data_IF_416170522279
#
_entry.id   IF_416170522279
#
_cell.length_a   1.000
_cell.length_b   1.000
_cell.length_c   1.000
_cell.angle_alpha   90.00
_cell.angle_beta   90.00
_cell.angle_gamma   90.00
#
_symmetry.space_group_name_H-M   'P 1'
#
loop_
_entity.id
_entity.type
_entity.pdbx_description
1 polymer ?
#
# COMPACT_ATOMS: atom_id res chain seq x y z
N UNK A 1 -28.61 -23.64 -36.78
CA UNK A 1 -26.95 -23.01 -36.79
C UNK A 1 -28.11 -21.11 -36.53
N UNK A 2 -28.10 -20.32 -35.81
CA UNK A 2 -27.95 -19.11 -36.01
C UNK A 2 -27.22 -18.41 -36.75
N UNK A 3 -27.31 -17.53 -37.69
CA UNK A 3 -26.80 -16.80 -38.46
C UNK A 3 -26.32 -15.34 -38.04
N UNK A 4 -24.87 -14.92 -37.72
CA UNK A 4 -24.88 -13.97 -37.11
C UNK A 4 -24.47 -12.72 -38.48
N UNK A 5 -25.42 -11.91 -38.28
CA UNK A 5 -25.73 -10.77 -39.58
C UNK A 5 -24.48 -10.06 -39.58
N UNK A 6 -23.20 -9.46 -40.79
CA UNK A 6 -21.93 -9.25 -40.83
C UNK A 6 -22.16 -8.45 -41.94
N UNK A 7 -21.62 -6.76 -41.51
CA UNK A 7 -22.33 -5.41 -42.19
C UNK A 7 -20.50 -5.02 -42.22
N UNK A 8 -20.03 -4.35 -43.88
CA UNK A 8 -18.76 -3.94 -43.86
C UNK A 8 -19.52 -3.06 -44.28
N UNK A 9 -18.86 -1.29 -43.70
CA UNK A 9 -19.13 -0.51 -44.23
C UNK A 9 -17.81 0.30 -44.36
N UNK A 10 -17.37 1.16 -45.70
CA UNK A 10 -16.03 1.96 -46.06
C UNK A 10 -17.06 2.84 -46.61
N UNK A 11 -16.28 4.03 -45.82
CA UNK A 11 -16.57 5.05 -45.65
C UNK A 11 -15.25 6.20 -46.02
N UNK A 12 -15.17 7.23 -46.94
CA UNK A 12 -14.17 8.09 -47.01
C UNK A 12 -13.82 9.03 -45.57
N UNK A 13 -15.21 9.10 -44.60
CA UNK A 13 -14.80 10.27 -43.39
C UNK A 13 -15.14 9.32 -42.41
N UNK A 14 -15.32 8.16 -42.48
CA UNK A 14 -15.93 7.51 -41.14
C UNK A 14 -14.48 6.30 -40.89
N UNK A 15 -14.42 6.02 -42.25
CA UNK A 15 -12.96 4.69 -42.36
C UNK A 15 -14.05 3.40 -42.52
N UNK A 16 -13.15 2.44 -41.99
CA UNK A 16 -13.60 0.96 -41.97
C UNK A 16 -14.51 1.05 -40.81
N UNK A 17 -15.49 -0.05 -40.92
CA UNK A 17 -16.44 -0.34 -39.98
C UNK A 17 -16.82 -1.62 -39.78
N UNK A 18 -16.45 -2.82 -39.32
CA UNK A 18 -17.07 -3.85 -39.41
C UNK A 18 -18.17 -4.15 -38.33
N UNK A 19 -19.48 -4.44 -38.47
CA UNK A 19 -20.10 -4.93 -37.24
C UNK A 19 -20.68 -6.11 -37.87
N UNK A 20 -20.42 -6.86 -35.93
CA UNK A 20 -21.51 -8.41 -36.36
C UNK A 20 -22.81 -8.07 -35.26
N UNK A 21 -23.87 -8.33 -35.71
CA UNK A 21 -24.81 -8.69 -34.64
C UNK A 21 -25.79 -9.93 -34.65
N UNK A 22 -26.35 -10.16 -33.39
CA UNK A 22 -26.92 -11.30 -33.56
C UNK A 22 -28.17 -10.89 -34.06
N UNK A 23 -29.51 -12.26 -34.41
CA UNK A 23 -30.49 -11.84 -34.56
C UNK A 23 -31.79 -10.82 -34.18
N UNK A 24 -31.41 -10.71 -32.89
CA UNK A 24 -32.06 -9.61 -32.14
C UNK A 24 -31.61 -8.63 -32.23
N UNK A 25 -30.32 -8.28 -32.56
CA UNK A 25 -29.63 -6.87 -32.02
C UNK A 25 -29.16 -6.64 -30.88
N UNK A 26 -29.23 -7.84 -30.08
CA UNK A 26 -28.99 -7.40 -28.70
C UNK A 26 -27.40 -7.51 -28.69
N UNK A 27 -26.74 -8.17 -29.25
CA UNK A 27 -24.80 -8.44 -29.48
C UNK A 27 -24.87 -7.86 -30.44
N UNK A 28 -23.89 -6.40 -30.21
CA UNK A 28 -22.95 -5.84 -31.36
C UNK A 28 -21.53 -6.26 -30.99
N UNK A 29 -20.75 -6.65 -31.85
CA UNK A 29 -19.46 -6.36 -32.28
C UNK A 29 -18.93 -5.44 -33.14
N UNK A 30 -17.84 -4.43 -32.39
CA UNK A 30 -17.77 -3.48 -33.62
C UNK A 30 -16.07 -3.19 -34.09
N UNK A 31 -15.40 -3.34 -35.17
CA UNK A 31 -14.47 -2.75 -35.02
C UNK A 31 -14.46 -1.54 -36.19
N UNK A 32 -13.97 -0.40 -35.88
CA UNK A 32 -13.82 0.69 -36.29
C UNK A 32 -12.32 1.43 -36.56
N UNK A 33 -11.56 1.46 -37.64
CA UNK A 33 -10.50 2.27 -38.47
C UNK A 33 -10.50 3.46 -39.10
N UNK A 34 -10.47 4.66 -38.24
CA UNK A 34 -10.72 6.08 -39.21
C UNK A 34 -9.77 6.72 -39.13
N UNK A 35 -8.38 6.48 -38.84
CA UNK A 35 -7.38 6.93 -39.75
C UNK A 35 -7.37 7.85 -38.09
N UNK A 36 -7.41 8.01 -37.21
CA UNK A 36 -6.87 8.73 -35.62
C UNK A 36 -7.04 7.49 -34.60
N UNK A 37 -8.48 6.48 -34.20
CA UNK A 37 -8.03 5.68 -33.81
C UNK A 37 -8.45 4.43 -34.41
N UNK A 38 -8.20 3.01 -33.55
CA UNK A 38 -9.13 1.61 -33.88
C UNK A 38 -10.04 2.02 -32.53
N UNK A 39 -10.95 0.93 -32.79
CA UNK A 39 -11.86 0.98 -31.41
C UNK A 39 -12.32 -0.23 -31.57
N UNK A 40 -12.27 -1.25 -30.87
CA UNK A 40 -12.88 -2.52 -30.57
C UNK A 40 -14.33 -2.39 -29.31
N UNK A 41 -15.51 -2.97 -29.68
CA UNK A 41 -16.38 -2.30 -28.78
C UNK A 41 -16.83 -4.15 -29.23
N UNK A 42 -17.40 -4.31 -27.77
CA UNK A 42 -18.38 -5.60 -27.59
C UNK A 42 -19.30 -5.20 -26.83
N UNK A 43 -20.36 -4.99 -27.42
CA UNK A 43 -21.66 -4.55 -26.67
C UNK A 43 -22.89 -5.47 -26.65
N UNK A 44 -23.37 -5.50 -25.67
CA UNK A 44 -24.55 -6.27 -25.02
C UNK A 44 -25.59 -6.02 -24.14
N UNK A 45 -26.53 -6.71 -23.52
CA UNK A 45 -27.44 -6.07 -22.93
C UNK A 45 -27.13 -4.87 -21.72
N UNK A 46 -26.47 -5.32 -21.35
CA UNK A 46 -26.11 -5.11 -19.69
C UNK A 46 -24.72 -4.38 -19.60
N UNK A 47 -24.09 -4.34 -20.48
CA UNK A 47 -22.58 -3.98 -20.71
C UNK A 47 -21.78 -3.42 -21.77
N UNK A 48 -20.89 -2.72 -21.88
CA UNK A 48 -19.69 -2.79 -22.92
C UNK A 48 -18.69 -2.43 -22.45
N UNK A 49 -17.70 -3.71 -23.68
CA UNK A 49 -16.17 -3.54 -23.25
C UNK A 49 -15.74 -2.75 -24.64
N UNK A 50 -14.65 -1.67 -23.98
CA UNK A 50 -13.72 -0.82 -25.76
C UNK A 50 -12.56 -0.87 -25.45
N UNK A 51 -11.75 -1.34 -26.27
CA UNK A 51 -10.26 -1.09 -26.62
C UNK A 51 -10.10 -0.08 -27.57
N UNK A 52 -9.74 1.34 -27.08
CA UNK A 52 -9.45 2.31 -27.97
C UNK A 52 -8.09 2.41 -27.88
N UNK A 53 -7.33 2.30 -29.11
CA UNK A 53 -5.87 2.57 -29.50
C UNK A 53 -5.83 4.13 -30.15
N UNK A 54 -4.92 4.72 -30.35
CA UNK A 54 -4.48 5.87 -30.68
C UNK A 54 -2.93 5.90 -30.68
N UNK A 55 -2.42 6.86 -31.38
CA UNK A 55 -1.09 7.22 -31.78
C UNK A 55 -0.48 6.97 -30.53
N UNK A 56 -0.91 7.27 -29.60
CA UNK A 56 -0.03 7.89 -28.02
C UNK A 56 -0.39 7.37 -27.13
N UNK A 57 -1.71 6.74 -27.13
CA UNK A 57 -2.75 5.92 -25.80
C UNK A 57 -3.27 4.80 -26.75
N UNK A 58 -3.23 3.50 -25.22
CA UNK A 58 -4.23 2.40 -25.21
C UNK A 58 -5.14 2.88 -24.37
N UNK A 59 -6.82 2.65 -24.21
CA UNK A 59 -7.56 2.66 -23.48
C UNK A 59 -8.35 1.29 -23.72
N UNK A 60 -8.91 0.69 -22.20
CA UNK A 60 -9.37 -0.51 -21.93
C UNK A 60 -11.13 0.14 -21.29
N UNK A 61 -11.93 -0.14 -21.53
CA UNK A 61 -12.81 0.47 -20.34
C UNK A 61 -14.07 -1.13 -20.80
N UNK A 62 -14.19 -1.41 -19.23
CA UNK A 62 -15.08 -2.73 -18.95
C UNK A 62 -15.43 -2.80 -18.06
N UNK A 63 -16.27 -3.66 -17.54
CA UNK A 63 -16.92 -4.40 -16.22
C UNK A 63 -15.96 -5.14 -15.24
N UNK A 64 -15.08 -5.84 -16.03
CA UNK A 64 -14.06 -6.98 -15.19
C UNK A 64 -13.26 -6.78 -16.25
N UNK A 65 -11.50 -6.93 -15.89
CA UNK A 65 -10.60 -7.34 -16.18
C UNK A 65 -9.71 -8.24 -15.68
N UNK A 66 -9.73 -9.24 -16.45
CA UNK A 66 -8.49 -10.46 -15.98
C UNK A 66 -6.86 -10.48 -16.75
N UNK A 67 -5.89 -10.52 -16.20
CA UNK A 67 -4.62 -10.97 -16.90
C UNK A 67 -4.57 -12.37 -15.77
N UNK A 68 -4.24 -13.48 -17.02
CA UNK A 68 -3.39 -14.37 -17.09
C UNK A 68 -2.54 -14.42 -17.66
N UNK A 69 -1.36 -14.27 -17.37
CA UNK A 69 0.08 -14.62 -17.86
C UNK A 69 1.20 -15.41 -17.15
N UNK A 70 2.35 -16.02 -17.72
CA UNK A 70 3.37 -16.63 -17.02
C UNK A 70 4.25 -15.71 -16.24
N UNK A 71 4.36 -14.14 -16.86
CA UNK A 71 4.95 -13.07 -16.63
C UNK A 71 4.25 -11.77 -16.69
N UNK A 72 4.05 -11.38 -15.92
CA UNK A 72 3.20 -9.53 -16.26
C UNK A 72 4.53 -8.54 -16.32
N UNK A 73 5.30 -7.62 -16.96
CA UNK A 73 6.00 -6.83 -16.68
C UNK A 73 5.22 -5.53 -17.10
N UNK A 74 5.92 -4.52 -16.26
CA UNK A 74 4.85 -2.75 -15.82
C UNK A 74 5.99 -1.90 -15.90
N UNK A 75 6.11 -1.48 -17.31
CA UNK A 75 7.58 -0.45 -17.11
C UNK A 75 7.04 0.94 -17.59
N UNK A 76 7.83 1.92 -17.06
CA UNK A 76 7.18 3.10 -17.59
C UNK A 76 7.82 4.47 -17.65
N UNK A 77 8.85 5.46 -17.87
CA UNK A 77 10.12 6.13 -17.62
C UNK A 77 9.45 7.45 -16.89
N UNK A 78 7.92 7.94 -16.88
CA UNK A 78 7.63 8.64 -16.14
C UNK A 78 6.28 8.42 -14.97
N UNK A 79 5.39 8.93 -14.44
CA UNK A 79 4.56 8.37 -13.41
C UNK A 79 3.89 7.38 -13.93
N UNK A 80 3.45 6.29 -12.85
CA UNK A 80 2.71 5.57 -12.82
C UNK A 80 1.51 5.52 -11.72
N UNK A 81 0.37 5.34 -12.01
CA UNK A 81 -0.67 5.44 -10.81
C UNK A 81 -1.56 4.29 -10.37
N UNK A 82 -2.03 3.42 -9.61
CA UNK A 82 -2.70 2.91 -9.37
C UNK A 82 -3.29 3.25 -8.02
N UNK A 83 -5.30 3.24 -8.67
CA UNK A 83 -5.94 3.72 -7.93
C UNK A 83 -7.31 2.93 -7.75
N UNK A 84 -7.97 2.78 -6.53
CA UNK A 84 -9.05 2.20 -6.40
C UNK A 84 -10.56 2.57 -5.59
N UNK A 85 -11.67 3.01 -5.93
CA UNK A 85 -12.14 3.86 -5.28
C UNK A 85 -13.10 2.54 -4.28
N UNK A 86 -12.47 1.81 -4.09
CA UNK A 86 -13.29 -0.08 -3.09
C UNK A 86 -11.55 -0.10 -2.55
N UNK A 87 -11.58 -1.73 -3.25
CA UNK A 87 -10.40 -1.83 -2.17
C UNK A 87 -8.95 -2.10 -3.48
N UNK A 88 -8.33 -2.07 -2.58
CA UNK A 88 -6.89 -2.11 -3.39
C UNK A 88 -6.02 -3.59 -2.70
N UNK A 89 -6.17 -4.64 -3.14
CA UNK A 89 -5.00 -6.09 -2.79
C UNK A 89 -4.44 -6.11 -3.71
N UNK A 90 -3.11 -6.37 -2.74
CA UNK A 90 -1.67 -6.92 -3.43
C UNK A 90 -1.42 -7.89 -2.62
N UNK A 91 -1.28 -8.95 -3.39
CA UNK A 91 -1.09 -10.34 -2.54
C UNK A 91 0.34 -11.41 -3.34
N UNK A 92 1.18 -11.78 -2.74
CA UNK A 92 2.28 -12.87 -3.06
C UNK A 92 2.41 -13.86 -2.56
N UNK A 93 2.61 -14.71 -3.32
CA UNK A 93 3.21 -16.21 -2.86
C UNK A 93 4.21 -16.67 -2.40
N UNK A 94 5.05 -15.77 -2.84
CA UNK A 94 6.94 -15.18 -2.32
C UNK A 94 6.65 -14.01 -2.07
N UNK A 95 8.24 -14.01 -2.08
CA UNK A 95 8.43 -12.29 -1.52
C UNK A 95 7.64 -11.43 -2.11
N UNK A 96 7.47 -10.38 -1.59
CA UNK A 96 6.96 -8.91 -1.92
C UNK A 96 7.67 -7.89 -2.17
N UNK A 97 8.31 -7.28 -2.64
CA UNK A 97 9.32 -6.23 -2.83
C UNK A 97 8.68 -4.89 -3.17
N UNK A 98 9.24 -3.38 -2.60
CA UNK A 98 8.93 -2.41 -2.90
C UNK A 98 10.05 -1.31 -2.56
N UNK A 99 10.64 -0.93 -3.93
CA UNK A 99 11.80 -0.46 -3.72
C UNK A 99 12.04 1.17 -4.49
N UNK A 100 11.97 2.29 -3.82
CA UNK A 100 12.35 2.91 -4.57
C UNK A 100 13.72 4.13 -3.91
N UNK A 101 14.16 4.80 -5.11
CA UNK A 101 15.54 4.99 -4.99
C UNK A 101 15.56 6.69 -3.88
N UNK A 102 14.29 7.15 -3.74
CA UNK A 102 14.39 8.46 -2.99
C UNK A 102 13.24 8.09 -1.79
N UNK A 103 11.59 8.77 -1.71
CA UNK A 103 10.86 8.91 -0.87
C UNK A 103 10.31 7.22 -0.81
N UNK A 104 9.78 7.16 0.16
CA UNK A 104 8.42 6.06 0.17
C UNK A 104 7.36 7.29 1.35
N UNK A 105 6.51 7.39 0.66
CA UNK A 105 5.45 7.57 1.66
C UNK A 105 4.25 6.72 2.33
N UNK A 106 3.71 6.30 3.30
CA UNK A 106 2.48 5.40 3.75
C UNK A 106 1.62 5.91 4.39
N UNK A 107 0.50 6.19 4.45
CA UNK A 107 -0.40 7.26 4.46
C UNK A 107 -2.17 5.93 4.50
N UNK A 108 -2.19 6.00 5.84
CA UNK A 108 -3.97 5.60 6.08
C UNK A 108 -4.59 6.84 7.03
N UNK A 109 -6.40 6.88 6.89
CA UNK A 109 -6.82 7.74 7.36
C UNK A 109 -7.33 6.98 8.62
N UNK A 110 -7.60 5.48 8.39
CA UNK A 110 -7.55 4.93 9.64
C UNK A 110 -6.59 4.16 10.56
N UNK A 111 -6.98 2.65 10.35
CA UNK A 111 -5.92 1.77 11.35
C UNK A 111 -4.96 1.30 9.41
N UNK A 112 -3.31 1.22 10.26
CA UNK A 112 -2.80 0.77 9.57
C UNK A 112 -2.04 -0.31 10.25
N UNK A 113 -1.79 -1.68 9.78
CA UNK A 113 -1.33 -2.79 10.69
C UNK A 113 0.02 -3.75 9.68
N UNK A 114 0.96 -3.24 10.17
CA UNK A 114 2.10 -4.32 9.84
C UNK A 114 2.68 -5.27 10.83
N UNK A 115 2.40 -6.85 10.25
CA UNK A 115 2.07 -7.91 11.16
C UNK A 115 3.48 -8.57 10.56
N UNK A 116 3.86 -9.77 11.22
CA UNK A 116 4.86 -10.78 10.38
C UNK A 116 4.89 -12.06 12.03
N UNK A 117 4.76 -13.26 11.30
CA UNK A 117 4.83 -13.85 12.22
C UNK A 117 6.15 -14.84 12.48
N UNK A 118 7.16 -13.96 12.46
CA UNK A 118 8.73 -13.95 12.17
C UNK A 118 9.27 -12.60 13.08
N UNK A 119 9.97 -11.93 12.23
CA UNK A 119 10.43 -10.77 12.20
C UNK A 119 9.77 -9.35 11.58
N UNK A 120 9.71 -8.21 11.97
CA UNK A 120 10.03 -7.01 11.71
C UNK A 120 11.11 -6.02 11.89
N UNK A 121 12.10 -5.77 11.14
CA UNK A 121 12.84 -5.03 11.18
C UNK A 121 13.02 -3.97 10.39
N UNK A 122 13.29 -2.87 11.54
CA UNK A 122 12.92 -1.62 10.87
C UNK A 122 14.37 -0.55 11.18
N UNK A 123 15.09 -0.17 9.98
CA UNK A 123 16.61 -0.01 9.92
C UNK A 123 16.38 1.61 9.46
N UNK A 124 16.72 2.85 9.96
CA UNK A 124 17.21 4.21 9.60
C UNK A 124 18.54 4.45 9.90
N UNK A 125 19.51 5.05 8.97
CA UNK A 125 20.94 5.31 9.01
C UNK A 125 21.02 6.54 10.05
N UNK A 126 20.38 7.44 9.52
CA UNK A 126 20.26 9.01 10.54
C UNK A 126 19.25 9.21 11.58
N UNK A 127 17.99 9.16 11.25
CA UNK A 127 16.70 9.26 12.16
C UNK A 127 15.69 8.13 12.52
N UNK A 128 15.04 7.95 13.78
CA UNK A 128 14.12 7.29 13.59
C UNK A 128 13.19 8.10 14.36
N UNK A 129 11.81 8.00 13.92
CA UNK A 129 10.90 9.18 14.95
C UNK A 129 9.61 8.59 14.77
N UNK A 130 9.01 8.31 16.30
CA UNK A 130 7.76 7.72 16.40
C UNK A 130 6.79 8.69 16.96
N UNK A 131 5.73 9.16 16.29
CA UNK A 131 4.94 9.90 16.91
C UNK A 131 3.53 9.58 16.88
N UNK A 132 2.54 9.48 18.31
CA UNK A 132 1.31 9.41 18.12
C UNK A 132 0.97 9.79 19.75
N UNK A 133 -0.43 10.31 19.70
CA UNK A 133 -1.37 10.40 21.06
C UNK A 133 -1.25 9.22 21.87
N UNK A 134 -0.96 8.18 21.63
CA UNK A 134 -0.40 6.97 22.48
C UNK A 134 0.23 6.67 22.09
N UNK A 135 1.37 5.60 22.57
CA UNK A 135 2.18 4.58 22.40
C UNK A 135 2.68 3.71 23.08
N UNK A 136 2.22 2.40 22.56
CA UNK A 136 2.38 1.33 23.18
C UNK A 136 3.50 0.19 22.66
N UNK A 137 4.43 -0.35 23.58
CA UNK A 137 5.19 -0.94 23.33
C UNK A 137 5.34 -2.42 24.19
N UNK A 138 5.15 -3.68 23.72
CA UNK A 138 4.64 -4.40 24.29
C UNK A 138 5.55 -5.77 23.33
N UNK A 139 6.45 -6.68 24.62
CA UNK A 139 6.89 -7.75 24.52
C UNK A 139 6.29 -9.07 25.07
N UNK A 140 5.72 -10.14 24.60
CA UNK A 140 4.77 -11.17 24.86
C UNK A 140 5.16 -12.02 25.63
N UNK A 141 7.06 -12.10 25.50
CA UNK A 141 7.40 -13.23 26.36
C UNK A 141 8.62 -13.29 25.90
N UNK A 142 9.25 -11.58 25.67
CA UNK A 142 10.82 -11.80 25.32
C UNK A 142 11.00 -10.09 26.23
N UNK A 143 11.99 -9.45 26.37
CA UNK A 143 12.23 -8.15 26.78
C UNK A 143 12.60 -6.82 25.71
N UNK A 144 12.07 -6.00 25.81
CA UNK A 144 12.12 -5.00 24.98
C UNK A 144 13.60 -4.53 25.53
N UNK A 145 14.38 -4.43 24.56
CA UNK A 145 15.98 -3.98 24.93
C UNK A 145 16.26 -2.80 23.92
N UNK A 146 16.71 -1.43 24.66
CA UNK A 146 17.22 -0.68 24.14
C UNK A 146 18.88 -0.14 23.90
N UNK A 147 19.15 -0.60 23.22
CA UNK A 147 20.52 -0.48 22.82
C UNK A 147 21.21 0.56 22.23
N UNK A 148 21.85 1.58 22.86
CA UNK A 148 22.24 2.57 22.22
C UNK A 148 23.17 3.75 23.18
N UNK A 149 24.43 4.33 22.04
CA UNK A 149 25.51 5.38 23.04
C UNK A 149 24.88 5.97 24.39
N UNK A 150 23.42 6.48 23.81
CA UNK A 150 22.98 7.03 25.00
C UNK A 150 21.21 6.88 24.94
N UNK A 151 20.10 6.90 26.18
CA UNK A 151 18.81 6.84 26.32
C UNK A 151 18.31 8.03 27.19
N UNK A 152 17.97 8.81 26.34
CA UNK A 152 17.43 9.64 27.03
C UNK A 152 15.61 9.66 26.91
N UNK A 153 14.86 10.03 28.54
CA UNK A 153 13.60 9.65 28.79
C UNK A 153 13.11 10.77 29.45
N UNK A 154 12.04 11.34 28.60
CA UNK A 154 11.64 13.17 28.63
C UNK A 154 10.42 12.87 28.60
N UNK A 155 9.54 12.92 29.96
CA UNK A 155 8.10 13.29 30.34
C UNK A 155 7.77 14.78 30.87
N UNK A 156 6.37 14.99 29.96
CA UNK A 156 5.92 16.31 30.21
C UNK A 156 5.20 16.49 31.69
N UNK A 157 5.10 15.42 32.02
CA UNK A 157 3.97 15.25 33.04
C UNK A 157 5.09 14.23 34.11
N UNK A 158 4.84 13.24 33.98
CA UNK A 158 5.94 12.04 34.69
C UNK A 158 6.50 10.74 33.68
N UNK A 159 7.27 10.38 34.37
CA UNK A 159 8.12 9.11 33.45
C UNK A 159 7.71 7.99 34.76
N UNK A 160 7.28 7.08 34.72
CA UNK A 160 6.89 6.15 35.68
C UNK A 160 7.52 4.70 35.14
N UNK A 161 7.94 3.79 35.97
CA UNK A 161 8.66 2.89 35.73
C UNK A 161 7.89 2.10 36.96
N UNK A 162 7.26 1.30 36.75
CA UNK A 162 6.48 -0.12 37.47
C UNK A 162 7.05 -1.26 37.03
N UNK A 163 7.21 -2.43 37.78
CA UNK A 163 7.13 -4.07 37.76
C UNK A 163 7.69 -4.45 38.84
N UNK A 164 7.34 -5.82 39.30
CA UNK A 164 8.02 -6.63 40.69
C UNK A 164 8.84 -6.40 41.19
N UNK A 165 10.05 -5.93 40.25
CA UNK A 165 11.54 -5.13 40.46
C UNK A 165 12.23 -4.40 39.21
N UNK A 166 12.68 -3.26 40.05
CA UNK A 166 12.90 -2.27 39.16
C UNK A 166 14.77 -2.20 39.49
N UNK A 167 15.46 -2.66 38.39
CA UNK A 167 16.41 -2.04 39.04
C UNK A 167 17.42 -1.59 38.05
N UNK A 168 18.28 -0.39 38.27
CA UNK A 168 19.18 0.10 38.51
C UNK A 168 20.46 0.54 38.78
N UNK A 169 21.41 0.26 37.95
CA UNK A 169 22.50 0.34 37.83
C UNK A 169 23.86 0.89 36.77
N UNK A 170 24.12 1.82 37.81
CA UNK A 170 25.56 3.00 36.77
C UNK A 170 26.69 2.60 37.15
N UNK A 171 27.76 1.95 36.46
CA UNK A 171 28.91 1.80 36.36
C UNK A 171 29.85 3.20 37.46
N UNK A 172 29.56 4.24 36.65
CA UNK A 172 30.34 5.40 37.00
C UNK A 172 30.33 6.44 37.99
N UNK A 173 28.49 6.98 37.98
CA UNK A 173 27.68 7.78 38.78
C UNK A 173 26.06 7.15 38.41
N UNK A 174 25.91 7.10 39.44
CA UNK A 174 24.09 7.48 39.45
C UNK A 174 23.81 8.46 40.24
N UNK A 175 22.85 9.38 39.50
CA UNK A 175 22.39 11.12 40.17
C UNK A 175 21.12 11.09 40.15
N UNK A 176 20.64 11.30 40.87
CA UNK A 176 19.01 11.56 40.97
C UNK A 176 19.20 12.94 41.70
N UNK A 177 18.24 13.78 41.19
CA UNK A 177 17.97 15.67 41.21
C UNK A 177 16.72 15.93 41.52
N UNK A 178 15.76 16.12 42.53
CA UNK A 178 14.76 16.42 42.25
C UNK A 178 14.67 17.95 43.25
N UNK A 179 14.10 19.01 42.14
CA UNK A 179 14.17 20.43 42.80
C UNK A 179 13.04 20.82 43.82
N UNK A 180 12.00 19.58 43.76
CA UNK A 180 11.14 19.74 44.39
C UNK A 180 11.33 18.63 46.46
N UNK A 181 11.00 17.61 45.84
CA UNK A 181 10.97 16.65 47.23
C UNK A 181 11.38 15.33 46.45
N UNK A 182 12.16 14.60 46.71
CA UNK A 182 12.62 13.45 46.29
C UNK A 182 12.23 12.55 47.83
N UNK A 183 11.52 11.38 46.97
CA UNK A 183 10.80 10.34 48.00
C UNK A 183 11.06 9.04 47.98
N UNK A 184 11.87 8.59 48.98
CA UNK A 184 12.13 6.64 48.72
C UNK A 184 11.70 6.29 49.77
N UNK A 185 10.63 5.26 49.93
CA UNK A 185 9.60 4.10 50.66
C UNK A 185 9.84 2.76 50.26
N UNK A 186 10.25 1.96 51.54
CA UNK A 186 10.37 0.93 51.63
C UNK A 186 10.39 0.10 53.22
N UNK A 187 10.45 -0.77 53.11
CA UNK A 187 10.54 -1.81 54.87
C UNK A 187 12.25 -1.60 55.01
N UNK A 188 12.84 -1.13 53.63
CA UNK A 188 14.61 -1.69 54.04
C UNK A 188 14.88 -0.73 53.09
N UNK A 189 15.39 0.56 53.46
CA UNK A 189 16.31 1.09 52.85
C UNK A 189 17.74 1.26 53.02
N UNK A 190 19.10 0.38 52.20
CA UNK A 190 20.14 0.80 52.67
C UNK A 190 20.93 1.60 51.71
N UNK A 191 21.33 2.23 52.17
CA UNK A 191 22.24 3.94 51.55
C UNK A 191 23.88 3.81 52.35
N UNK A 192 24.99 3.34 51.28
CA UNK A 192 26.10 2.86 51.47
C UNK A 192 27.40 3.24 50.65
#
# INVERSE_FOLDING_TARGET
MPKLICIIDMDKEKGLILTTEDKDGKILQTVKMDGEAITLEVKGDSATSTIVQKQDSVTVTCKSFVLKAETIEVTSTKASSWKSDDTFALESAKAFTVTTKDALTQTAAKDATLSSDEAVTLKAAKKFTVEGDDIQVEAKSGAVALKAPSVKAEGQKDIAMEGAQVKVTAKAKLALNADGVAELKGSMVNVG
#
